data_IF_344614786152
#
_entry.id   IF_344614786152
#
_cell.length_a   1.000
_cell.length_b   1.000
_cell.length_c   1.000
_cell.angle_alpha   90.00
_cell.angle_beta   90.00
_cell.angle_gamma   90.00
#
_symmetry.space_group_name_H-M   'P 1'
#
loop_
_entity.id
_entity.type
_entity.pdbx_description
1 polymer ?
#
# COMPACT_ATOMS: atom_id res chain seq x y z
N UNK A 1 4.36 5.27 -0.80
CA UNK A 1 3.92 5.35 0.43
C UNK A 1 3.65 6.94 0.42
N UNK A 2 4.36 7.53 0.02
CA UNK A 2 4.01 9.10 -0.25
C UNK A 2 3.12 9.93 -1.33
N UNK A 3 2.01 9.00 -1.97
CA UNK A 3 0.71 9.20 -1.91
C UNK A 3 -0.19 8.96 -0.62
N UNK A 4 0.84 8.83 0.49
CA UNK A 4 -0.44 9.38 1.39
C UNK A 4 -0.68 10.32 1.56
N UNK A 5 -1.42 11.32 2.50
CA UNK A 5 -2.24 12.62 2.36
C UNK A 5 -1.36 13.26 3.01
N UNK A 6 -0.82 13.13 4.33
CA UNK A 6 -0.02 13.52 4.97
C UNK A 6 1.49 13.57 5.15
N UNK A 7 2.30 12.49 3.93
CA UNK A 7 3.23 12.66 3.36
C UNK A 7 3.89 13.82 2.90
N UNK A 8 4.95 14.13 3.62
CA UNK A 8 5.71 15.52 2.81
C UNK A 8 5.76 15.82 1.74
N UNK A 9 5.77 14.88 0.74
CA UNK A 9 5.54 15.64 -0.56
C UNK A 9 4.86 14.90 -1.30
N UNK A 10 3.80 14.58 -0.83
CA UNK A 10 2.26 14.08 -0.88
C UNK A 10 1.43 15.41 -2.03
N UNK A 11 0.83 14.79 -3.38
CA UNK A 11 0.15 15.27 -3.93
C UNK A 11 -1.29 14.81 -4.17
N UNK A 12 -1.44 13.83 -3.07
CA UNK A 12 -2.47 12.64 -3.17
C UNK A 12 -3.13 12.99 -2.17
N UNK A 13 -4.22 12.17 -2.01
CA UNK A 13 -5.17 12.08 -0.80
C UNK A 13 -5.55 10.87 -0.61
N UNK A 14 -4.36 9.70 -0.70
CA UNK A 14 -4.67 8.49 0.09
C UNK A 14 -5.04 8.26 1.64
N UNK A 15 -5.75 7.88 2.58
CA UNK A 15 -5.84 7.34 3.62
C UNK A 15 -4.54 5.99 3.65
N UNK A 16 -4.44 5.70 5.20
CA UNK A 16 -3.99 4.20 5.22
C UNK A 16 -4.64 3.33 5.01
N UNK A 17 -6.19 3.17 5.04
CA UNK A 17 -6.78 2.19 4.42
C UNK A 17 -7.41 2.05 3.23
N UNK A 18 -6.88 3.32 2.35
CA UNK A 18 -6.84 2.70 0.98
C UNK A 18 -5.56 1.98 0.24
N UNK A 19 -4.49 1.52 0.76
CA UNK A 19 -3.30 0.66 0.86
C UNK A 19 -3.74 0.05 0.71
N UNK A 20 -4.53 -0.54 1.47
CA UNK A 20 -5.31 -1.82 1.97
C UNK A 20 -5.90 -2.52 0.53
N UNK A 21 -6.67 -1.72 -0.14
CA UNK A 21 -7.35 -1.44 -1.42
C UNK A 21 -6.40 -1.66 -2.54
N UNK A 22 -5.62 -0.89 -2.59
CA UNK A 22 -4.36 -1.32 -3.53
C UNK A 22 -3.88 -2.73 -3.05
N UNK A 23 -3.82 -3.46 -2.23
CA UNK A 23 -3.00 -4.55 -2.25
C UNK A 23 -4.14 -5.52 -2.81
N UNK A 24 -5.10 -5.21 -2.34
CA UNK A 24 -6.20 -6.07 -2.90
C UNK A 24 -6.74 -6.05 -4.59
N UNK A 25 -6.72 -4.80 -5.40
CA UNK A 25 -6.56 -4.87 -6.72
C UNK A 25 -5.33 -5.26 -7.09
N UNK A 26 -4.30 -5.21 -6.34
CA UNK A 26 -3.24 -6.06 -7.47
C UNK A 26 -3.12 -7.80 -7.16
N UNK A 27 -3.77 -8.11 -5.92
CA UNK A 27 -3.73 -9.52 -5.84
C UNK A 27 -4.98 -10.28 -6.76
N UNK A 28 -5.86 -9.75 -7.45
CA UNK A 28 -6.81 -9.83 -8.36
C UNK A 28 -6.74 -10.06 -9.73
N UNK A 29 -5.05 -9.35 -9.78
CA UNK A 29 -4.55 -9.58 -11.02
C UNK A 29 -3.79 -11.44 -11.54
N UNK A 30 -3.69 -11.93 -10.24
CA UNK A 30 -3.20 -13.32 -10.49
C UNK A 30 -1.72 -13.91 -10.75
N UNK A 31 -0.96 -12.89 -10.31
CA UNK A 31 0.51 -12.56 -11.11
C UNK A 31 1.35 -13.15 -10.12
N UNK A 32 2.19 -13.85 -10.26
CA UNK A 32 3.53 -13.99 -9.14
C UNK A 32 4.11 -12.41 -9.11
N UNK A 33 4.22 -11.87 -8.02
CA UNK A 33 4.10 -10.74 -7.65
C UNK A 33 5.74 -10.53 -6.78
N UNK A 34 6.60 -9.49 -6.68
CA UNK A 34 7.43 -9.45 -6.10
C UNK A 34 7.69 -7.55 -6.00
N UNK A 35 7.19 -7.44 -4.30
CA UNK A 35 7.25 -5.78 -3.94
C UNK A 35 8.57 -5.59 -3.38
N UNK A 36 8.46 -4.05 -3.93
CA UNK A 36 10.10 -3.76 -4.24
C UNK A 36 9.29 -2.82 -3.25
N UNK A 37 10.16 -2.46 -2.02
CA UNK A 37 9.70 -0.50 -1.50
C UNK A 37 10.58 0.75 -2.11
N UNK A 38 9.77 1.71 -2.61
CA UNK A 38 10.49 2.83 -3.03
C UNK A 38 10.47 3.83 -2.24
N UNK A 39 10.00 5.00 -2.53
CA UNK A 39 9.55 6.39 -1.85
C UNK A 39 8.64 5.97 -0.55
N UNK A 40 8.57 7.12 0.29
CA UNK A 40 7.65 6.94 1.68
C UNK A 40 8.71 7.81 2.90
N UNK A 41 7.99 9.02 3.27
CA UNK A 41 8.82 9.84 4.03
C UNK A 41 7.91 10.40 4.91
N UNK A 42 6.58 9.81 5.66
CA UNK A 42 6.10 9.83 6.35
C UNK A 42 6.24 8.47 7.53
N UNK A 43 7.36 8.58 8.17
CA UNK A 43 7.93 7.93 8.99
C UNK A 43 7.09 7.22 9.94
N UNK A 44 6.33 7.85 10.66
CA UNK A 44 5.46 7.18 11.58
C UNK A 44 4.08 6.15 10.93
N UNK A 45 3.99 6.42 9.51
CA UNK A 45 2.74 5.73 8.91
C UNK A 45 3.35 5.06 7.79
N UNK A 46 4.65 5.08 7.24
CA UNK A 46 5.14 4.30 6.30
C UNK A 46 5.10 2.78 6.59
N UNK A 47 5.36 2.09 7.64
CA UNK A 47 4.97 0.87 8.42
C UNK A 47 3.53 0.24 8.35
N UNK A 48 2.45 0.98 8.69
CA UNK A 48 1.21 0.88 8.53
C UNK A 48 0.55 0.89 6.92
N UNK A 49 1.32 1.85 6.15
CA UNK A 49 0.59 1.75 4.91
C UNK A 49 1.35 0.79 4.38
N UNK A 50 2.88 0.51 4.37
CA UNK A 50 3.07 -0.95 3.76
C UNK A 50 2.64 -1.95 4.04
N UNK A 51 2.31 -2.12 5.64
CA UNK A 51 1.63 -3.73 6.25
C UNK A 51 0.20 -3.87 5.37
N UNK A 52 -0.69 -2.05 5.39
CA UNK A 52 -1.94 -2.64 4.65
C UNK A 52 -1.82 -2.95 3.36
N UNK A 53 -0.81 -2.70 2.33
CA UNK A 53 -0.81 -3.14 0.78
C UNK A 53 -0.77 -4.25 1.22
N UNK A 54 0.46 -4.59 1.62
CA UNK A 54 0.93 -6.49 1.73
C UNK A 54 -0.29 -7.58 2.69
N UNK A 55 -0.93 -7.20 3.40
CA UNK A 55 -2.46 -7.67 4.16
C UNK A 55 -3.17 -7.77 3.04
N UNK A 56 -3.45 -6.40 2.27
CA UNK A 56 -4.80 -6.25 1.88
C UNK A 56 -4.71 -7.38 0.36
N UNK A 57 -3.25 -7.37 -0.20
CA UNK A 57 -2.76 -8.44 -1.27
C UNK A 57 -2.73 -9.71 -0.86
N UNK A 58 -2.27 -10.11 0.34
CA UNK A 58 -2.70 -11.44 1.08
C UNK A 58 -4.15 -11.92 0.91
N UNK A 59 -5.08 -11.22 2.00
CA UNK A 59 -6.58 -11.50 1.81
C UNK A 59 -6.67 -11.69 0.07
N UNK A 60 -6.33 -10.58 -0.77
CA UNK A 60 -7.26 -10.99 -1.82
C UNK A 60 -6.65 -12.26 -2.57
N UNK A 61 -5.39 -13.06 -2.55
CA UNK A 61 -5.17 -14.26 -2.73
C UNK A 61 -5.67 -15.22 -1.87
N UNK A 62 -5.93 -15.08 -1.42
CA UNK A 62 -7.09 -16.06 -0.62
C UNK A 62 -7.74 -16.95 -1.74
N UNK A 63 -7.49 -17.86 -2.10
CA UNK A 63 -8.28 -18.99 -3.06
C UNK A 63 -9.80 -18.62 -2.48
#
# INVERSE_FOLDING_TARGET
MDAFENDPISEFKLTSDDFSEVGRRLAGLGLPTTFLLEGGYAVEEIGINVVNVLSGFEAGTAA
#
